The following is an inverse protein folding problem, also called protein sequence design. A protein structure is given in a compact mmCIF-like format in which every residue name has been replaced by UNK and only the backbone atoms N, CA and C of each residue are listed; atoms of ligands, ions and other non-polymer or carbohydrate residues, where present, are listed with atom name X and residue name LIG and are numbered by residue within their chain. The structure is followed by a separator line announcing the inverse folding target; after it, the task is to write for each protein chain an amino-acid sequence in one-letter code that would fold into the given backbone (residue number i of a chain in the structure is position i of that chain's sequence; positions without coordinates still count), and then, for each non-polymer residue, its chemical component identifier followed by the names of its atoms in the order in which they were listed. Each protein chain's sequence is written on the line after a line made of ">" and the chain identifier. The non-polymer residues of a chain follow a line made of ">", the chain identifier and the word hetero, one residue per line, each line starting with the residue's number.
data_IF_077023327748
#
_entry.id   IF_077023327748
#
_cell.length_a   1.000
_cell.length_b   1.000
_cell.length_c   1.000
_cell.angle_alpha   90.00
_cell.angle_beta   90.00
_cell.angle_gamma   90.00
#
_symmetry.space_group_name_H-M   'P 1'
#
loop_
_entity.id
_entity.type
_entity.pdbx_description
1 polymer ?
#
# COMPACT_ATOMS: atom_id res chain seq x y z
N UNK A 1 3.23 16.90 -5.69
CA UNK A 1 1.76 16.59 -5.95
C UNK A 1 1.74 17.43 -7.63
N UNK A 2 1.17 16.58 -8.95
CA UNK A 2 1.07 17.02 -10.14
C UNK A 2 -0.68 17.47 -10.01
N UNK A 3 -1.20 18.47 -11.03
CA UNK A 3 -2.53 18.95 -10.99
C UNK A 3 -3.38 18.05 -11.16
N UNK A 4 -3.02 16.95 -11.52
CA UNK A 4 -4.25 15.64 -11.42
C UNK A 4 -4.28 15.17 -10.04
N UNK A 5 -3.38 15.05 -9.38
CA UNK A 5 -3.81 13.97 -7.84
C UNK A 5 -4.56 15.59 -7.53
N UNK A 6 -4.44 16.34 -7.01
CA UNK A 6 -4.98 17.63 -6.66
C UNK A 6 -6.14 17.77 -7.25
N UNK A 7 -7.17 17.78 -8.28
CA UNK A 7 -7.81 17.81 -9.15
C UNK A 7 -8.95 16.41 -8.82
N UNK A 8 -8.38 15.19 -8.83
CA UNK A 8 -9.23 14.23 -8.11
C UNK A 8 -9.39 14.19 -7.00
N UNK A 9 -8.56 14.56 -5.81
CA UNK A 9 -8.90 14.73 -4.68
C UNK A 9 -9.90 15.65 -4.17
N UNK A 10 -10.35 17.09 -4.75
CA UNK A 10 -10.93 17.96 -4.73
C UNK A 10 -12.52 17.27 -5.10
N UNK A 11 -12.49 16.31 -6.26
CA UNK A 11 -13.78 15.96 -7.17
C UNK A 11 -14.18 14.60 -5.74
N UNK A 12 -13.25 13.94 -5.46
CA UNK A 12 -13.72 13.03 -3.76
C UNK A 12 -14.32 14.06 -2.56
N UNK A 13 -13.26 15.21 -2.22
CA UNK A 13 -13.80 15.66 -1.21
C UNK A 13 -15.46 16.39 -1.42
N UNK A 14 -15.74 17.12 -2.85
CA UNK A 14 -16.88 17.29 -3.59
C UNK A 14 -18.00 16.22 -3.36
N UNK A 15 -18.05 15.28 -3.54
CA UNK A 15 -18.86 14.17 -3.61
C UNK A 15 -19.08 13.89 -1.87
N UNK A 16 -17.66 13.79 -0.81
CA UNK A 16 -18.22 14.26 -0.02
C UNK A 16 -18.93 14.59 1.15
N UNK A 17 -18.82 16.52 0.32
CA UNK A 17 -19.61 17.12 1.18
C UNK A 17 -21.05 17.26 0.45
N UNK A 18 -21.52 16.46 -0.59
CA UNK A 18 -22.59 16.21 -0.89
C UNK A 18 -23.24 15.09 -0.10
N UNK A 19 -22.65 14.16 -0.04
CA UNK A 19 -23.07 13.53 1.03
C UNK A 19 -23.80 13.72 2.55
N UNK A 20 -22.51 15.11 2.74
CA UNK A 20 -23.22 15.67 4.42
C UNK A 20 -24.23 16.43 4.13
N UNK A 21 -24.30 17.05 2.90
CA UNK A 21 -25.85 18.00 2.64
C UNK A 21 -26.67 16.68 2.65
N UNK A 22 -26.70 15.31 1.75
CA UNK A 22 -27.65 14.43 2.10
C UNK A 22 -28.03 14.35 3.53
N UNK A 23 -27.35 13.81 3.89
CA UNK A 23 -27.69 13.39 5.38
C UNK A 23 -28.19 14.55 6.51
N UNK A 24 -27.43 16.18 6.42
CA UNK A 24 -28.41 17.24 7.08
C UNK A 24 -29.77 17.11 6.22
N UNK A 25 -30.23 16.96 5.24
CA UNK A 25 -31.46 17.17 4.70
C UNK A 25 -32.10 15.66 5.44
N UNK A 26 -31.87 14.73 5.29
CA UNK A 26 -32.10 13.34 5.93
C UNK A 26 -32.37 13.56 7.19
N UNK A 27 -31.60 14.18 8.22
CA UNK A 27 -31.70 14.89 9.73
C UNK A 27 -33.09 15.26 9.50
N UNK A 28 -33.61 16.65 9.24
CA UNK A 28 -34.64 17.76 8.64
C UNK A 28 -35.61 16.85 8.66
N UNK A 29 -35.11 15.68 7.17
CA UNK A 29 -36.77 14.93 7.28
C UNK A 29 -37.07 13.68 8.62
N UNK A 30 -36.17 13.24 9.16
CA UNK A 30 -36.32 12.80 10.25
C UNK A 30 -37.10 13.66 11.52
N UNK A 31 -36.71 14.59 11.48
CA UNK A 31 -37.33 15.63 12.65
C UNK A 31 -38.27 15.99 12.04
N UNK A 32 -38.81 16.23 11.37
CA UNK A 32 -40.47 16.78 10.64
C UNK A 32 -41.23 15.22 10.76
N UNK A 33 -40.59 14.37 10.87
CA UNK A 33 -42.00 12.85 10.82
C UNK A 33 -41.80 13.05 12.41
N UNK A 34 -40.84 13.41 13.20
CA UNK A 34 -40.84 12.92 14.56
C UNK A 34 -41.67 14.09 15.00
N UNK A 35 -41.89 15.09 14.65
CA UNK A 35 -42.75 16.60 15.11
C UNK A 35 -44.04 16.28 14.54
N UNK A 36 -44.38 15.49 13.62
CA UNK A 36 -45.64 15.75 12.82
C UNK A 36 -46.95 14.84 13.78
N UNK A 37 -47.47 15.69 14.07
CA UNK A 37 -48.67 15.15 14.88
C UNK A 37 -49.66 14.23 14.29
N UNK A 38 -50.24 13.14 15.01
CA UNK A 38 -50.82 11.52 14.53
C UNK A 38 -51.54 11.76 13.80
N UNK A 39 -52.68 13.12 13.16
CA UNK A 39 -53.36 13.32 12.41
C UNK A 39 -53.17 13.39 10.89
N UNK A 40 -51.94 13.74 10.69
CA UNK A 40 -50.85 13.75 9.45
C UNK A 40 -50.35 12.40 8.90
N UNK A 41 -50.15 11.73 9.60
CA UNK A 41 -49.52 9.82 8.97
C UNK A 41 -49.56 9.51 10.04
N UNK A 42 -50.66 8.30 9.49
CA UNK A 42 -50.75 6.91 10.09
C UNK A 42 -49.25 6.70 10.62
N UNK A 43 -49.37 6.10 12.29
CA UNK A 43 -48.24 5.30 12.83
C UNK A 43 -47.71 4.84 12.25
N UNK A 44 -48.32 3.45 11.41
CA UNK A 44 -47.41 2.57 11.05
C UNK A 44 -46.83 3.20 9.42
N UNK A 45 -47.15 4.01 9.06
CA UNK A 45 -46.39 4.56 7.54
C UNK A 45 -45.15 5.55 8.53
N UNK A 46 -45.61 6.31 9.44
CA UNK A 46 -44.25 6.99 10.43
C UNK A 46 -43.07 5.60 10.63
N UNK A 47 -44.02 4.94 11.34
CA UNK A 47 -42.33 4.01 11.50
C UNK A 47 -41.72 2.96 9.95
N UNK A 48 -42.55 2.93 9.26
CA UNK A 48 -42.09 2.59 8.30
C UNK A 48 -40.79 3.65 6.95
N UNK A 49 -41.05 5.11 7.46
CA UNK A 49 -40.24 6.02 6.56
C UNK A 49 -39.02 6.34 7.69
N UNK A 50 -39.34 5.87 8.68
CA UNK A 50 -38.37 6.41 9.80
C UNK A 50 -37.12 4.81 9.64
N UNK A 51 -37.68 3.97 9.45
CA UNK A 51 -37.11 2.72 9.31
C UNK A 51 -36.16 2.93 7.53
N UNK A 52 -36.83 3.14 7.02
CA UNK A 52 -36.01 3.51 5.59
C UNK A 52 -35.26 4.64 5.92
N UNK A 53 -35.20 5.38 6.08
CA UNK A 53 -34.81 7.04 6.22
C UNK A 53 -33.27 6.31 7.00
N UNK A 54 -34.04 6.11 8.45
CA UNK A 54 -32.55 5.27 9.04
C UNK A 54 -31.26 3.79 8.20
N UNK A 55 -32.21 3.29 7.45
CA UNK A 55 -31.29 2.77 6.21
C UNK A 55 -30.47 3.51 5.29
N UNK A 56 -31.18 4.84 4.90
CA UNK A 56 -30.45 5.49 4.32
C UNK A 56 -29.37 5.92 4.64
N UNK A 57 -29.76 6.84 5.77
CA UNK A 57 -28.52 7.40 7.17
C UNK A 57 -27.35 6.10 6.93
N UNK A 58 -27.16 5.22 7.48
CA UNK A 58 -26.45 3.64 7.32
C UNK A 58 -25.80 3.47 5.74
N UNK A 59 -26.35 3.95 4.77
CA UNK A 59 -26.06 3.70 3.71
C UNK A 59 -25.18 5.00 2.94
N UNK A 60 -25.16 6.33 3.75
CA UNK A 60 -24.63 7.61 2.95
C UNK A 60 -23.25 7.74 3.85
N UNK A 61 -23.44 7.38 5.58
CA UNK A 61 -22.54 7.08 6.03
C UNK A 61 -21.32 6.57 5.93
N UNK A 62 -21.63 4.92 5.57
CA UNK A 62 -20.91 3.96 4.86
C UNK A 62 -20.29 4.78 3.87
N UNK A 63 -21.14 4.97 2.94
CA UNK A 63 -20.20 5.45 1.18
C UNK A 63 -19.09 6.93 1.77
N UNK A 64 -19.86 7.40 2.92
CA UNK A 64 -18.61 8.89 3.23
C UNK A 64 -17.26 8.65 4.14
N UNK A 65 -17.55 6.95 4.40
CA UNK A 65 -16.27 6.56 5.13
C UNK A 65 -15.24 5.41 4.42
N UNK A 66 -16.12 5.07 3.32
CA UNK A 66 -15.28 4.36 1.83
C UNK A 66 -14.77 5.41 1.10
N UNK A 67 -14.86 6.58 1.19
CA UNK A 67 -14.04 8.06 0.11
C UNK A 67 -13.29 8.68 1.25
N UNK A 68 -13.70 8.39 2.63
CA UNK A 68 -12.31 8.95 3.42
C UNK A 68 -11.32 7.95 3.27
N UNK A 69 -11.92 6.32 3.22
CA UNK A 69 -10.39 5.82 2.85
C UNK A 69 -9.44 5.72 1.64
N UNK A 70 -10.64 5.89 0.57
CA UNK A 70 -10.31 6.12 -0.82
C UNK A 70 -9.15 7.48 -1.06
N UNK A 71 -9.81 8.58 0.02
CA UNK A 71 -8.63 9.68 -0.31
C UNK A 71 -7.26 9.10 0.20
N UNK A 72 -7.23 8.51 1.75
CA UNK A 72 -6.22 8.41 2.15
C UNK A 72 -5.31 7.00 1.45
N UNK A 73 -6.01 5.99 0.56
CA UNK A 73 -5.16 5.44 -0.26
C UNK A 73 -4.40 5.99 -1.49
N UNK A 74 -5.04 7.13 -2.02
CA UNK A 74 -4.91 7.76 -2.89
C UNK A 74 -3.61 8.82 -2.75
N UNK A 75 -3.38 9.16 -1.13
CA UNK A 75 -2.42 9.70 -0.91
C UNK A 75 -1.20 9.13 -0.50
N UNK A 76 -1.33 8.25 -0.39
CA UNK A 76 0.08 7.30 0.54
C UNK A 76 0.79 6.82 -0.56
N UNK A 77 0.78 7.14 -1.83
CA UNK A 77 1.86 6.73 -2.74
C UNK A 77 2.34 7.70 -3.01
N UNK A 78 1.96 9.20 -2.79
CA UNK A 78 2.29 10.47 -3.17
C UNK A 78 3.29 10.75 -2.02
N UNK A 79 3.59 10.69 -0.71
CA UNK A 79 4.37 10.50 0.23
C UNK A 79 5.33 9.59 0.67
N UNK A 80 6.55 10.13 1.27
CA UNK A 80 7.76 9.58 1.43
C UNK A 80 7.40 8.04 2.57
N UNK A 81 8.18 7.41 3.15
CA UNK A 81 7.90 6.01 3.49
C UNK A 81 7.62 6.42 5.32
N UNK A 82 8.19 7.38 5.61
CA UNK A 82 8.62 8.09 6.96
C UNK A 82 7.22 8.86 7.33
N UNK A 83 6.79 9.35 6.31
CA UNK A 83 5.36 10.38 6.74
C UNK A 83 4.01 8.95 6.58
N UNK A 84 4.15 8.55 5.96
CA UNK A 84 3.48 7.21 5.55
C UNK A 84 2.76 6.84 6.57
N UNK A 85 4.27 6.47 7.38
CA UNK A 85 3.83 5.12 8.67
C UNK A 85 3.60 6.38 9.83
N UNK A 86 3.53 7.57 9.94
CA UNK A 86 3.11 8.61 10.65
C UNK A 86 1.64 8.42 10.35
N UNK A 87 1.00 8.89 8.95
CA UNK A 87 -0.07 8.98 8.73
C UNK A 87 -1.09 7.37 8.80
N UNK A 88 -0.30 6.53 8.44
CA UNK A 88 -1.50 5.01 8.59
C UNK A 88 -1.52 4.77 10.25
N UNK A 89 -1.30 6.16 11.08
CA UNK A 89 -1.35 5.69 12.69
C UNK A 89 -2.31 6.74 12.79
N UNK A 90 -2.91 7.59 12.24
CA UNK A 90 -4.27 8.61 12.15
C UNK A 90 -5.51 7.99 11.84
N UNK A 91 -5.95 8.82 12.51
CA UNK A 91 -7.60 8.06 12.58
C UNK A 91 -8.13 9.50 11.85
N UNK A 92 -9.67 9.43 10.79
CA UNK A 92 -9.55 10.94 10.67
C UNK A 92 -10.45 11.54 11.41
N UNK A 93 -10.41 12.99 11.50
CA UNK A 93 -11.39 13.30 12.28
C UNK A 93 -12.07 14.56 11.20
N UNK A 94 -11.77 15.84 12.01
CA UNK A 94 -12.27 16.98 10.76
C UNK A 94 -11.52 17.15 10.25
N UNK A 95 -9.84 16.30 9.96
CA UNK A 95 -9.23 16.62 8.81
C UNK A 95 -9.03 14.80 8.52
N UNK A 96 -8.40 15.12 7.43
CA UNK A 96 -8.35 13.78 6.56
C UNK A 96 -7.63 12.74 7.77
N UNK A 97 -6.44 12.47 7.73
CA UNK A 97 -5.35 12.47 8.67
C UNK A 97 -5.49 13.18 10.41
N UNK A 98 -6.87 13.55 10.51
CA UNK A 98 -6.67 13.81 11.71
C UNK A 98 -5.83 15.25 12.35
N UNK A 99 -6.01 15.65 13.79
CA UNK A 99 -5.68 16.63 14.10
C UNK A 99 -3.77 16.58 14.58
N UNK A 100 -3.40 17.67 14.43
CA UNK A 100 -1.69 17.71 15.08
C UNK A 100 -1.25 16.64 14.44
N UNK A 101 -1.08 16.73 13.04
CA UNK A 101 -0.34 16.05 11.89
C UNK A 101 1.02 16.41 11.84
N UNK A 102 1.28 17.85 12.01
CA UNK A 102 2.29 18.60 11.56
C UNK A 102 3.26 18.12 12.70
N UNK A 103 2.90 17.92 14.31
CA UNK A 103 3.48 18.07 15.41
C UNK A 103 3.76 16.56 15.29
N UNK A 104 3.06 15.23 15.08
CA UNK A 104 3.03 13.83 14.79
C UNK A 104 4.49 13.32 13.58
N UNK A 105 4.16 14.47 12.72
CA UNK A 105 5.83 14.42 11.71
C UNK A 105 6.85 14.81 12.72
N UNK A 106 6.77 16.14 13.03
CA UNK A 106 7.80 16.62 13.56
C UNK A 106 8.68 15.83 14.65
N UNK A 107 7.96 15.01 15.27
CA UNK A 107 8.14 14.13 16.66
C UNK A 107 8.68 12.61 16.05
N UNK A 108 7.96 12.46 15.04
CA UNK A 108 8.69 11.39 14.16
C UNK A 108 10.32 11.57 13.49
N UNK A 109 10.43 12.85 13.42
CA UNK A 109 11.71 13.19 12.64
C UNK A 109 12.72 13.24 14.01
N UNK A 110 12.35 14.41 14.70
CA UNK A 110 13.09 13.80 16.08
C UNK A 110 13.74 12.92 16.68
N UNK A 111 12.24 11.45 16.59
CA UNK A 111 12.75 10.17 17.14
C UNK A 111 13.76 9.49 16.52
N UNK A 112 13.56 9.82 15.00
CA UNK A 112 14.52 8.90 13.65
C UNK A 112 15.92 9.46 14.40
N UNK A 113 16.10 11.22 14.63
CA UNK A 113 17.27 11.46 14.39
C UNK A 113 17.87 11.45 15.97
N UNK A 114 17.13 11.23 16.76
CA UNK A 114 17.74 10.45 18.62
C UNK A 114 18.25 9.02 17.78
N UNK A 115 17.83 8.31 17.40
CA UNK A 115 17.64 6.80 16.99
C UNK A 115 18.47 6.90 16.59
N UNK A 116 19.07 7.39 15.28
CA UNK A 116 20.51 7.49 14.44
C UNK A 116 21.85 7.22 15.30
N UNK A 117 21.39 8.37 16.37
CA UNK A 117 22.86 9.01 17.26
C UNK A 117 22.86 7.30 18.04
N UNK A 118 21.68 6.88 18.76
CA UNK A 118 21.45 6.16 19.66
C UNK A 118 22.05 4.52 18.63
N UNK A 119 21.81 4.40 17.61
CA UNK A 119 22.08 3.10 16.66
C UNK A 119 23.92 2.44 16.96
N UNK A 120 23.94 1.82 18.17
CA UNK A 120 25.25 1.43 18.01
C UNK A 120 25.91 0.47 16.56
N UNK A 121 27.05 1.47 16.22
CA UNK A 121 27.46 0.80 14.52
C UNK A 121 28.45 -0.52 15.26
N UNK A 122 27.31 -1.13 15.59
CA UNK A 122 28.43 -2.64 15.21
C UNK A 122 28.52 -3.09 13.97
N UNK A 123 29.68 -2.20 14.30
CA UNK A 123 31.21 -2.93 13.00
C UNK A 123 31.50 -4.39 12.91
N UNK A 124 30.55 -5.21 12.46
CA UNK A 124 30.61 -6.61 11.65
C UNK A 124 31.93 -6.24 10.81
N UNK A 125 33.28 -5.78 11.00
CA UNK A 125 34.54 -5.78 10.39
C UNK A 125 34.76 -7.07 11.36
N UNK A 126 34.17 -8.10 10.07
CA UNK A 126 34.60 -9.36 10.52
C UNK A 126 35.90 -9.31 9.19
N UNK A 127 36.86 -8.78 9.61
CA UNK A 127 38.10 -9.05 8.09
C UNK A 127 38.21 -10.21 7.55
N UNK A 128 37.80 -10.84 7.15
CA UNK A 128 38.52 -12.07 6.31
C UNK A 128 39.72 -12.08 6.39
N UNK A 129 40.37 -13.31 6.61
CA UNK A 129 41.31 -13.16 6.34
C UNK A 129 42.33 -13.31 4.81
N UNK A 130 43.41 -12.09 4.72
CA UNK A 130 43.27 -12.15 3.29
C UNK A 130 44.90 -13.06 3.24
N UNK A 131 44.78 -14.36 2.48
CA UNK A 131 46.28 -14.88 2.29
C UNK A 131 47.07 -13.39 1.96
N UNK A 132 48.22 -14.01 2.86
CA UNK A 132 49.67 -13.12 2.08
C UNK A 132 49.80 -13.84 1.17
N UNK A 133 50.52 -13.38 0.18
CA UNK A 133 51.45 -13.57 -0.83
C UNK A 133 52.67 -13.62 -0.03
N UNK A 134 53.33 -14.76 0.08
CA UNK A 134 54.83 -14.84 0.75
C UNK A 134 55.24 -15.75 -0.73
N UNK A 135 55.79 -15.03 -1.18
CA UNK A 135 57.21 -16.18 -2.24
C UNK A 135 57.93 -16.47 -1.48
N UNK A 136 58.22 -18.09 -1.47
CA UNK A 136 59.64 -18.86 -1.61
C UNK A 136 59.24 -20.35 -1.92
N UNK A 137 60.32 -20.91 -2.56
CA UNK A 137 59.90 -22.37 -2.89
C UNK A 137 60.28 -22.65 -2.01
N UNK A 138 59.43 -24.56 -1.98
CA UNK A 138 59.27 -25.62 -1.37
C UNK A 138 58.35 -26.44 -1.49
N UNK A 139 58.58 -27.46 -2.24
CA UNK A 139 57.31 -28.62 -2.38
C UNK A 139 57.15 -29.16 -1.42
N UNK A 140 56.58 -29.62 -0.54
CA UNK A 140 56.51 -31.25 -0.32
C UNK A 140 55.37 -31.55 -0.41
N UNK A 141 55.56 -33.28 -1.03
CA UNK A 141 54.96 -34.10 -1.67
C UNK A 141 53.85 -34.88 -0.44
N UNK A 142 52.56 -34.99 -0.37
CA UNK A 142 51.97 -35.87 0.37
C UNK A 142 50.94 -36.67 -0.68
N UNK A 143 50.74 -38.00 -0.19
CA UNK A 143 50.45 -39.22 -1.26
C UNK A 143 48.95 -39.06 -0.80
N UNK A 144 48.18 -39.11 -2.22
CA UNK A 144 46.83 -39.67 -2.37
C UNK A 144 46.97 -40.54 -2.07
N UNK A 145 45.58 -40.89 -0.53
CA UNK A 145 44.96 -42.22 -0.42
C UNK A 145 43.48 -42.33 -0.81
N UNK A 146 43.77 -43.19 -2.01
CA UNK A 146 42.41 -43.45 -2.63
C UNK A 146 42.45 -43.80 -3.94
N UNK A 147 43.33 -45.20 -4.42
CA UNK A 147 43.85 -45.80 -5.76
C UNK A 147 43.41 -46.79 -6.27
N UNK A 148 41.85 -47.18 -5.33
CA UNK A 148 41.21 -48.44 -5.90
C UNK A 148 39.66 -48.66 -5.32
N UNK A 149 39.26 -47.75 -6.34
CA UNK A 149 37.30 -48.22 -6.86
C UNK A 149 37.41 -47.49 -8.46
N UNK A 150 37.07 -48.84 -8.66
CA UNK A 150 36.79 -49.18 -10.20
C UNK A 150 36.11 -48.41 -11.34
N UNK A 151 36.38 -48.10 -12.26
CA UNK A 151 36.36 -47.57 -13.38
C UNK A 151 34.57 -47.91 -13.82
N UNK A 152 33.57 -46.93 -14.14
CA UNK A 152 32.50 -47.00 -14.61
C UNK A 152 32.16 -46.09 -15.73
N UNK A 153 32.33 -46.53 -16.98
CA UNK A 153 32.57 -45.15 -18.39
C UNK A 153 30.81 -44.74 -18.15
N UNK A 154 30.80 -43.72 -18.98
CA UNK A 154 29.59 -43.03 -19.80
C UNK A 154 29.75 -42.06 -20.00
N UNK A 155 30.24 -41.15 -20.61
CA UNK A 155 30.20 -40.14 -21.73
C UNK A 155 29.51 -38.27 -21.23
N UNK A 156 29.76 -37.64 -21.03
CA UNK A 156 29.22 -36.41 -21.54
C UNK A 156 28.18 -35.92 -22.46
N UNK A 157 27.26 -35.38 -21.99
CA UNK A 157 26.87 -33.98 -22.90
C UNK A 157 26.99 -32.73 -22.11
N UNK A 158 27.47 -31.47 -22.84
CA UNK A 158 27.26 -30.29 -22.66
C UNK A 158 25.95 -28.96 -22.49
N UNK A 159 25.43 -28.52 -21.66
CA UNK A 159 24.58 -27.91 -22.07
C UNK A 159 24.67 -25.94 -21.73
N UNK A 160 24.41 -25.59 -22.89
CA UNK A 160 24.90 -24.48 -23.87
C UNK A 160 23.73 -23.49 -23.70
N UNK A 161 23.93 -21.81 -23.41
CA UNK A 161 22.60 -21.42 -23.31
C UNK A 161 22.09 -20.69 -23.58
N UNK A 162 20.66 -20.61 -22.96
CA UNK A 162 19.53 -20.44 -24.29
C UNK A 162 19.33 -18.78 -24.06
N UNK A 163 19.76 -18.19 -25.53
CA UNK A 163 19.47 -17.11 -26.41
C UNK A 163 17.64 -17.23 -26.20
N UNK A 164 16.57 -16.27 -25.87
CA UNK A 164 14.78 -16.25 -26.59
C UNK A 164 15.09 -15.62 -27.90
N UNK A 165 14.49 -16.63 -28.69
CA UNK A 165 13.35 -15.92 -30.16
C UNK A 165 13.19 -14.93 -30.06
N UNK A 166 13.48 -14.26 -31.00
CA UNK A 166 12.23 -13.07 -31.58
C UNK A 166 11.04 -13.66 -32.07
N UNK A 167 10.19 -13.15 -32.37
CA UNK A 167 8.49 -13.34 -32.58
C UNK A 167 8.69 -12.36 -34.16
N UNK A 168 9.01 -13.01 -35.05
CA UNK A 168 8.45 -12.19 -36.30
C UNK A 168 6.67 -12.24 -37.01
N UNK A 169 5.85 -11.23 -37.01
CA UNK A 169 4.46 -11.32 -37.71
C UNK A 169 4.75 -10.97 -38.81
N UNK A 170 4.19 -12.32 -39.30
CA UNK A 170 3.63 -11.94 -40.75
C UNK A 170 2.44 -12.28 -41.00
N UNK A 171 1.60 -10.84 -41.74
CA UNK A 171 0.62 -10.67 -41.88
C UNK A 171 -0.16 -11.99 -43.47
N UNK A 172 -1.09 -12.23 -42.87
CA UNK A 172 -1.94 -12.89 -43.60
C UNK A 172 -3.32 -12.28 -44.05
N UNK A 173 -2.88 -11.21 -45.17
CA UNK A 173 -4.74 -10.63 -46.17
C UNK A 173 -5.41 -12.37 -46.23
N UNK A 174 -6.24 -12.45 -45.95
CA UNK A 174 -7.68 -13.15 -46.39
C UNK A 174 -8.51 -12.01 -47.30
N UNK A 175 -8.29 -12.36 -48.81
CA UNK A 175 -9.22 -12.06 -49.76
C UNK A 175 -11.09 -12.11 -49.54
N UNK A 176 -11.46 -11.30 -49.70
CA UNK A 176 -13.25 -11.60 -49.77
C UNK A 176 -13.11 -11.98 -51.30
N UNK A 177 -14.14 -12.63 -51.75
CA UNK A 177 -15.22 -12.96 -53.19
C UNK A 177 -16.36 -13.07 -52.23
#
# INVERSE_FOLDING_TARGET
>A
MTSGHKNRDLTLSSSQNQITDALSALGQAITRILVSHNTELSPELKDNLLHFLGDTGRLLTNLFFSLTKLRRSLIFPLVNKEVKAVLEKTSPTEHLFGDGLSEKIRDAKALQSASSGIKATYSTSFKKPTPKRGGSNSTPHTKALNRQRPVRRGETRQYKGQIPKSYNFKETRYHRK
#
